data_IF_753820862394
#
_entry.id   IF_753820862394
#
_cell.length_a   1.000
_cell.length_b   1.000
_cell.length_c   1.000
_cell.angle_alpha   90.00
_cell.angle_beta   90.00
_cell.angle_gamma   90.00
#
_symmetry.space_group_name_H-M   'P 1'
#
loop_
_entity.id
_entity.type
_entity.pdbx_description
1 polymer ?
#
# COMPACT_ATOMS: atom_id res chain seq x y z
N UNK A 1 5.74 -4.09 2.90
CA UNK A 1 4.85 -4.85 3.55
C UNK A 1 5.26 -5.95 2.13
N UNK A 2 5.33 -7.38 2.33
CA UNK A 2 5.12 -8.33 1.58
C UNK A 2 4.30 -9.76 1.67
N UNK A 3 4.11 -10.56 1.51
CA UNK A 3 2.91 -11.64 1.52
C UNK A 3 3.24 -13.30 0.60
N UNK A 4 4.12 -13.88 1.10
CA UNK A 4 4.15 -15.45 0.22
C UNK A 4 3.26 -16.39 0.40
N UNK A 5 2.88 -17.50 -0.13
CA UNK A 5 1.98 -18.31 0.02
C UNK A 5 2.17 -19.56 -1.21
N UNK A 6 2.63 -20.82 0.10
CA UNK A 6 3.13 -21.83 -0.79
C UNK A 6 2.27 -22.61 -0.44
N UNK A 7 2.47 -23.82 -0.70
CA UNK A 7 2.17 -25.20 -0.59
C UNK A 7 3.66 -26.55 -0.49
N UNK A 8 3.39 -26.91 0.82
CA UNK A 8 4.48 -27.79 0.95
C UNK A 8 3.34 -29.21 1.50
N UNK A 9 3.38 -30.16 0.60
CA UNK A 9 2.15 -31.33 0.15
C UNK A 9 1.05 -30.57 0.39
N UNK A 10 0.16 -31.28 1.65
CA UNK A 10 -1.03 -30.87 2.41
C UNK A 10 -0.98 -29.13 2.80
N UNK A 11 0.23 -29.25 3.49
CA UNK A 11 0.65 -28.19 4.64
C UNK A 11 0.40 -26.33 3.62
N UNK A 12 -0.51 -25.51 3.93
CA UNK A 12 -0.44 -23.89 3.72
C UNK A 12 0.38 -23.15 4.44
N UNK A 13 1.36 -22.85 3.58
CA UNK A 13 2.44 -21.61 4.62
C UNK A 13 2.45 -20.75 3.88
N UNK A 14 1.32 -19.50 4.57
CA UNK A 14 1.26 -18.20 4.23
C UNK A 14 1.82 -16.91 5.09
N UNK A 15 2.83 -16.35 4.76
CA UNK A 15 3.57 -15.32 5.32
C UNK A 15 3.17 -14.60 5.01
N UNK A 16 2.94 -13.59 6.19
CA UNK A 16 2.92 -12.31 5.88
C UNK A 16 4.20 -11.49 6.37
N UNK A 17 4.89 -10.93 5.90
CA UNK A 17 6.21 -10.02 6.49
C UNK A 17 6.77 -8.49 6.14
N UNK A 18 7.03 -8.05 7.12
CA UNK A 18 7.88 -6.82 6.65
C UNK A 18 9.47 -7.09 6.76
N UNK A 19 9.56 -6.30 5.84
CA UNK A 19 11.11 -6.30 5.79
C UNK A 19 11.81 -5.04 5.84
N UNK A 20 12.95 -4.72 6.04
CA UNK A 20 13.75 -3.07 5.60
C UNK A 20 14.25 -3.33 4.32
N UNK A 21 14.31 -2.49 3.74
CA UNK A 21 14.87 -2.28 2.26
C UNK A 21 15.96 -1.41 2.57
N UNK A 22 17.14 -2.27 1.86
CA UNK A 22 18.37 -1.70 2.19
C UNK A 22 19.51 -2.28 1.29
N UNK A 23 20.04 -1.28 0.45
CA UNK A 23 20.70 -1.52 -0.64
C UNK A 23 19.96 -2.47 -1.77
N UNK A 24 18.66 -2.10 -2.40
CA UNK A 24 18.28 -3.01 -2.91
C UNK A 24 17.38 -4.14 -2.42
N UNK A 25 17.98 -4.65 -1.09
CA UNK A 25 17.07 -5.84 -0.75
C UNK A 25 16.59 -5.44 0.37
N UNK A 26 15.64 -6.74 0.82
CA UNK A 26 14.44 -6.85 0.98
C UNK A 26 15.20 -7.53 2.42
N UNK A 27 15.23 -7.20 3.87
CA UNK A 27 15.84 -7.74 4.87
C UNK A 27 14.27 -7.96 5.54
N UNK A 28 13.74 -9.30 5.91
CA UNK A 28 12.95 -9.69 6.48
C UNK A 28 13.08 -9.29 8.52
N UNK A 29 12.08 -8.77 8.91
CA UNK A 29 12.69 -8.76 10.18
C UNK A 29 11.62 -8.73 11.28
N UNK A 30 9.98 -9.04 10.42
CA UNK A 30 8.95 -9.23 11.11
C UNK A 30 8.15 -10.02 10.40
N UNK A 31 7.77 -11.32 10.91
CA UNK A 31 6.44 -11.90 10.16
C UNK A 31 5.58 -12.85 10.66
N UNK A 32 4.25 -12.87 10.41
CA UNK A 32 3.45 -13.86 11.07
C UNK A 32 3.10 -14.75 10.08
N UNK A 33 2.71 -16.10 10.30
CA UNK A 33 1.67 -17.23 9.90
C UNK A 33 0.66 -17.26 10.02
N UNK A 34 -0.20 -17.01 8.73
CA UNK A 34 -1.97 -16.81 8.46
C UNK A 34 -2.05 -18.23 8.84
N UNK A 35 -2.86 -18.39 9.37
CA UNK A 35 -3.94 -19.41 9.28
C UNK A 35 -4.71 -20.08 8.69
N UNK A 36 -4.48 -19.13 7.33
CA UNK A 36 -5.69 -19.31 6.53
C UNK A 36 -4.85 -19.17 4.57
N UNK A 37 -5.92 -19.69 3.84
CA UNK A 37 -5.29 -19.44 2.79
C UNK A 37 -5.64 -17.77 2.19
N UNK A 38 -4.90 -17.28 1.05
CA UNK A 38 -5.74 -15.91 0.59
C UNK A 38 -4.87 -14.98 0.96
N UNK A 39 -5.55 -13.19 1.38
CA UNK A 39 -5.11 -12.14 1.50
C UNK A 39 -4.72 -12.00 3.35
N UNK A 40 -3.95 -10.93 3.46
CA UNK A 40 -3.97 -10.65 4.89
C UNK A 40 -4.75 -9.76 5.04
N UNK A 41 -5.71 -9.68 6.17
CA UNK A 41 -6.50 -8.68 6.30
C UNK A 41 -6.25 -7.69 7.36
N UNK A 42 -7.04 -5.86 7.23
CA UNK A 42 -6.79 -5.27 7.96
C UNK A 42 -5.83 -5.23 9.29
N UNK A 43 -6.61 -6.03 10.20
CA UNK A 43 -6.05 -6.19 11.31
C UNK A 43 -4.96 -7.04 11.86
N UNK A 44 -4.42 -8.10 11.19
CA UNK A 44 -3.25 -9.11 10.55
C UNK A 44 -2.41 -7.55 10.35
N UNK A 45 -2.39 -6.50 9.19
CA UNK A 45 -1.61 -5.77 8.87
C UNK A 45 -1.28 -4.77 10.13
N UNK A 46 -1.94 -4.49 10.74
CA UNK A 46 -1.65 -3.71 12.11
C UNK A 46 -1.17 -4.55 12.79
N UNK A 47 -1.80 -5.86 13.32
CA UNK A 47 -0.59 -6.07 14.24
C UNK A 47 0.88 -6.53 13.88
N UNK A 48 1.14 -6.54 12.96
CA UNK A 48 2.36 -6.87 11.90
C UNK A 48 3.42 -5.40 12.09
N UNK A 49 3.13 -4.46 12.08
CA UNK A 49 3.14 -2.99 11.85
C UNK A 49 3.28 -2.59 13.29
N UNK A 50 2.47 -2.69 14.43
CA UNK A 50 2.43 -2.54 15.62
C UNK A 50 3.75 -3.43 16.37
N UNK A 51 3.80 -4.41 16.07
CA UNK A 51 4.68 -5.42 16.75
C UNK A 51 6.32 -4.67 15.87
N UNK A 52 6.62 -4.54 14.80
CA UNK A 52 8.09 -4.09 14.05
C UNK A 52 7.89 -2.73 14.92
N UNK A 53 7.26 -1.71 15.25
CA UNK A 53 7.08 -0.41 15.92
C UNK A 53 7.17 -0.50 17.24
N UNK A 54 6.83 -1.55 17.93
CA UNK A 54 7.40 -1.87 19.48
C UNK A 54 9.02 -2.88 19.52
N UNK A 55 9.19 -2.88 18.61
CA UNK A 55 10.75 -3.69 18.76
C UNK A 55 11.54 -2.35 17.85
N UNK A 56 11.19 -1.65 16.80
CA UNK A 56 12.07 -0.99 16.26
C UNK A 56 11.78 0.37 16.38
N UNK A 57 10.71 0.97 17.00
CA UNK A 57 10.45 2.54 17.37
C UNK A 57 9.57 2.97 16.35
N UNK A 58 9.10 5.01 16.31
CA UNK A 58 8.25 4.70 15.12
C UNK A 58 9.68 5.71 14.24
N UNK A 59 10.80 6.13 14.67
CA UNK A 59 11.63 6.97 14.19
C UNK A 59 12.99 6.46 13.65
N UNK A 60 12.82 5.41 12.98
CA UNK A 60 13.49 4.54 12.31
C UNK A 60 13.29 4.07 10.60
N UNK A 61 12.05 4.66 10.62
CA UNK A 61 11.50 3.72 9.10
C UNK A 61 10.68 5.18 8.35
N UNK A 62 11.31 5.61 7.26
CA UNK A 62 11.29 6.74 6.21
C UNK A 62 9.68 6.40 5.74
N UNK A 63 9.56 5.31 5.03
CA UNK A 63 8.01 4.97 4.53
C UNK A 63 7.61 3.52 4.77
N UNK A 64 6.49 3.20 4.67
CA UNK A 64 5.65 2.14 4.17
C UNK A 64 5.80 1.44 3.07
N UNK A 65 6.67 0.68 2.44
CA UNK A 65 5.78 0.24 0.67
C UNK A 65 5.30 -0.55 0.53
N UNK A 66 4.53 -0.92 0.18
CA UNK A 66 3.20 -2.27 -0.12
C UNK A 66 2.92 -1.83 -1.41
N UNK A 67 2.30 -3.27 -1.89
CA UNK A 67 1.69 -3.76 -3.52
C UNK A 67 0.01 -3.52 -3.27
N UNK A 68 -0.58 -3.52 -4.04
CA UNK A 68 -2.08 -3.30 -4.01
C UNK A 68 -3.24 -4.79 -3.24
N UNK A 69 -2.32 -5.80 -2.91
CA UNK A 69 -3.28 -6.22 -1.86
C UNK A 69 -3.28 -5.93 -0.65
N UNK A 70 -2.61 -4.97 -0.23
CA UNK A 70 -2.36 -4.17 1.40
C UNK A 70 -3.28 -3.12 1.15
N UNK A 71 -4.31 -2.55 1.09
CA UNK A 71 -5.02 -1.80 0.94
C UNK A 71 -6.52 -1.88 1.84
N UNK A 72 -7.16 -0.80 2.24
CA UNK A 72 -8.26 -1.30 3.25
C UNK A 72 -8.67 0.36 3.97
N UNK A 73 -9.86 0.67 3.89
CA UNK A 73 -10.44 2.11 4.73
C UNK A 73 -9.52 1.57 6.05
N UNK A 74 -9.43 1.00 7.34
CA UNK A 74 -9.42 1.14 8.62
C UNK A 74 -8.02 0.98 8.07
N UNK A 75 -7.36 0.34 7.35
CA UNK A 75 -6.00 -0.03 7.38
C UNK A 75 -5.33 1.34 6.91
N UNK A 76 -5.61 2.31 6.01
CA UNK A 76 -5.24 3.55 5.74
C UNK A 76 -5.65 4.50 7.05
N UNK A 77 -6.71 4.40 7.65
CA UNK A 77 -7.01 5.60 8.49
C UNK A 77 -5.98 5.22 10.41
N UNK A 78 -5.77 3.78 10.31
CA UNK A 78 -5.08 3.41 10.82
C UNK A 78 -3.24 4.38 11.26
N UNK A 79 -2.61 3.78 9.45
CA UNK A 79 -1.33 4.44 9.31
C UNK A 79 -1.51 5.83 9.72
N UNK A 80 -2.48 6.64 9.26
CA UNK A 80 -2.62 8.04 9.26
C UNK A 80 -2.76 8.62 10.88
N UNK A 81 -3.42 7.81 11.31
CA UNK A 81 -3.50 8.01 12.94
C UNK A 81 -1.88 7.73 13.65
N UNK A 82 -1.37 6.81 13.05
CA UNK A 82 -0.07 6.63 13.91
C UNK A 82 1.23 7.42 13.14
N UNK A 83 0.62 8.25 12.39
CA UNK A 83 1.31 9.08 11.87
C UNK A 83 2.64 8.04 11.01
N UNK A 84 2.23 6.74 10.28
CA UNK A 84 3.47 6.21 9.30
C UNK A 84 3.87 6.30 7.97
N UNK A 85 4.25 7.04 7.23
CA UNK A 85 4.51 7.37 6.28
C UNK A 85 4.45 6.51 5.38
N UNK A 86 3.77 6.31 4.27
CA UNK A 86 3.11 5.10 3.19
C UNK A 86 3.20 5.31 2.02
N UNK A 87 3.64 4.70 1.05
CA UNK A 87 3.98 4.39 -0.70
C UNK A 87 2.80 3.40 -0.82
N UNK A 88 1.70 2.78 -0.54
CA UNK A 88 1.16 1.76 -1.24
C UNK A 88 0.62 1.70 -2.68
N UNK A 89 1.01 0.63 -3.45
CA UNK A 89 0.55 0.58 -4.91
C UNK A 89 -1.07 0.40 -4.62
N UNK A 90 -2.23 0.68 -5.63
CA UNK A 90 -3.71 -0.03 -5.63
C UNK A 90 -4.12 -0.01 -7.13
N UNK A 91 -4.94 -0.52 -7.27
CA UNK A 91 -5.80 -1.14 -8.53
C UNK A 91 -6.51 0.39 -9.36
N UNK A 92 -5.89 0.32 -11.00
CA UNK A 92 -6.51 1.34 -11.42
C UNK A 92 -7.89 1.39 -11.49
N UNK A 93 -8.61 0.40 -10.59
CA UNK A 93 -10.33 0.58 -10.87
C UNK A 93 -10.63 0.89 -9.43
N UNK A 94 -9.88 0.96 -8.62
CA UNK A 94 -10.22 2.04 -7.37
C UNK A 94 -10.83 2.74 -7.49
N UNK A 95 -12.32 2.87 -6.37
CA UNK A 95 -13.19 4.58 -6.60
C UNK A 95 -12.61 5.54 -6.09
N UNK A 96 -12.64 6.41 -6.32
CA UNK A 96 -11.75 7.78 -5.87
C UNK A 96 -13.49 9.02 -6.34
N UNK A 97 -13.31 10.23 -5.98
CA UNK A 97 -13.95 10.97 -6.31
C UNK A 97 -13.20 12.27 -7.08
N UNK A 98 -13.93 12.50 -8.26
CA UNK A 98 -13.56 13.70 -8.99
C UNK A 98 -13.60 14.94 -8.24
N UNK A 99 -13.47 16.27 -9.21
CA UNK A 99 -13.58 17.52 -8.57
C UNK A 99 -14.94 18.37 -8.57
N UNK A 100 -15.91 17.45 -9.32
CA UNK A 100 -17.37 17.35 -9.21
C UNK A 100 -18.12 16.58 -7.94
N UNK A 101 -17.49 15.78 -7.36
CA UNK A 101 -17.94 14.95 -5.86
C UNK A 101 -18.68 13.43 -6.62
N UNK A 102 -17.94 12.85 -8.10
CA UNK A 102 -18.64 12.05 -8.42
C UNK A 102 -17.57 10.94 -8.36
N UNK A 103 -18.09 9.83 -7.95
CA UNK A 103 -17.19 8.43 -8.23
C UNK A 103 -16.66 8.30 -9.45
N UNK A 104 -15.84 7.67 -9.44
CA UNK A 104 -14.81 7.41 -10.86
C UNK A 104 -13.58 7.00 -10.33
N UNK A 105 -13.07 5.89 -11.35
CA UNK A 105 -12.20 4.62 -11.18
C UNK A 105 -10.51 5.81 -11.21
N UNK A 106 -9.88 5.55 -10.63
CA UNK A 106 -8.65 6.75 -9.68
C UNK A 106 -7.85 6.71 -11.16
N UNK A 107 -7.74 5.60 -12.31
CA UNK A 107 -6.81 5.68 -13.54
C UNK A 107 -7.59 6.86 -14.32
N UNK A 108 -8.68 7.13 -14.48
CA UNK A 108 -9.08 8.36 -15.22
C UNK A 108 -8.76 9.61 -14.89
N UNK A 109 -8.37 9.95 -13.51
CA UNK A 109 -7.38 10.73 -12.98
C UNK A 109 -5.94 11.11 -13.56
N UNK A 110 -5.49 9.84 -14.24
CA UNK A 110 -4.02 9.59 -14.57
C UNK A 110 -3.60 9.27 -16.40
N UNK A 111 -5.07 9.45 -16.94
CA UNK A 111 -5.21 9.22 -18.48
C UNK A 111 -4.13 9.75 -19.24
N UNK A 112 -4.11 10.90 -18.80
CA UNK A 112 -3.22 12.03 -19.84
C UNK A 112 -1.97 11.65 -19.39
N UNK A 113 -1.17 11.26 -18.69
CA UNK A 113 0.17 10.94 -18.54
C UNK A 113 0.65 10.01 -19.79
N UNK A 114 1.86 10.32 -20.44
CA UNK A 114 2.66 10.06 -21.25
C UNK A 114 3.60 8.69 -20.58
N UNK A 115 4.03 8.11 -21.18
CA UNK A 115 5.54 7.19 -20.90
C UNK A 115 6.67 8.23 -20.67
N UNK A 116 6.32 7.92 -19.16
CA UNK A 116 7.48 8.30 -18.60
C UNK A 116 7.50 9.40 -17.67
N UNK A 117 5.96 10.23 -17.84
CA UNK A 117 5.33 11.11 -17.16
C UNK A 117 5.21 10.62 -15.86
N UNK A 118 5.28 11.36 -14.76
CA UNK A 118 5.09 10.94 -13.42
C UNK A 118 4.24 12.38 -13.06
N UNK A 119 3.06 12.20 -12.28
CA UNK A 119 2.34 13.47 -11.52
C UNK A 119 1.49 12.94 -9.68
N UNK A 120 1.69 13.85 -9.01
CA UNK A 120 1.48 14.23 -7.53
C UNK A 120 -0.03 15.07 -7.71
N UNK A 121 -0.72 14.43 -7.89
CA UNK A 121 -2.64 15.18 -7.71
C UNK A 121 -2.25 16.10 -6.20
N UNK A 122 -3.24 17.13 -6.32
CA UNK A 122 -3.15 18.66 -5.43
C UNK A 122 -4.04 17.95 -4.63
N UNK A 123 -3.96 17.89 -3.67
CA UNK A 123 -5.21 17.83 -2.25
C UNK A 123 -5.28 16.31 -1.83
N UNK A 124 -5.54 16.10 -1.12
CA UNK A 124 -6.09 14.56 -0.71
C UNK A 124 -7.47 14.24 -1.38
N UNK A 125 -7.88 12.51 -1.91
CA UNK A 125 -8.81 12.52 -2.69
C UNK A 125 -9.75 11.70 -1.42
N UNK A 126 -10.69 11.15 -1.78
CA UNK A 126 -11.55 10.46 -1.08
C UNK A 126 -10.99 8.60 -1.62
N UNK A 127 -10.58 7.89 -0.91
CA UNK A 127 -10.49 6.47 -1.10
C UNK A 127 -11.09 5.46 -0.18
N UNK A 128 -11.70 4.94 -0.64
CA UNK A 128 -12.57 3.94 0.74
C UNK A 128 -13.20 5.41 1.42
N UNK A 129 -13.15 5.30 2.66
CA UNK A 129 -13.79 6.47 3.78
C UNK A 129 -12.28 7.55 3.33
N UNK A 130 -11.03 7.15 3.40
CA UNK A 130 -10.18 7.57 3.72
C UNK A 130 -9.73 9.09 3.02
N UNK A 131 -9.23 10.31 3.62
CA UNK A 131 -8.48 11.42 2.39
C UNK A 131 -7.02 10.68 2.52
N UNK A 132 -6.74 10.77 1.30
CA UNK A 132 -5.81 10.29 0.97
C UNK A 132 -4.96 10.84 -0.24
N UNK A 133 -3.61 10.95 -0.28
CA UNK A 133 -2.87 11.61 -1.90
C UNK A 133 -2.96 10.63 -2.80
N UNK A 134 -2.64 10.75 -4.01
CA UNK A 134 -2.56 9.72 -5.12
C UNK A 134 -1.31 10.58 -6.00
N UNK A 135 -0.86 9.75 -6.36
CA UNK A 135 0.66 9.45 -7.38
C UNK A 135 0.46 8.46 -8.12
N UNK A 136 0.30 9.00 -9.49
CA UNK A 136 0.69 8.00 -10.68
C UNK A 136 1.55 8.99 -11.83
N UNK A 137 2.31 7.28 -12.46
CA UNK A 137 3.42 7.55 -13.29
C UNK A 137 2.89 6.57 -14.60
N UNK A 138 3.11 6.37 -15.40
CA UNK A 138 2.77 6.11 -16.80
C UNK A 138 4.96 5.41 -17.44
N UNK A 139 4.48 4.06 -16.93
CA UNK A 139 5.89 3.41 -16.62
C UNK A 139 6.36 3.45 -18.70
N UNK A 140 7.60 3.05 -18.77
CA UNK A 140 8.16 3.00 -20.40
C UNK A 140 6.93 2.11 -21.67
N UNK A 141 6.64 1.17 -20.66
CA UNK A 141 6.09 -0.32 -21.20
C UNK A 141 4.62 0.11 -21.38
N UNK A 142 4.07 1.65 -20.71
CA UNK A 142 2.95 1.86 -21.04
C UNK A 142 1.63 1.55 -19.62
N UNK A 143 2.10 0.71 -18.64
CA UNK A 143 1.47 0.28 -17.94
C UNK A 143 1.28 1.53 -16.43
N UNK A 144 0.07 2.08 -16.44
CA UNK A 144 -0.20 2.94 -15.24
C UNK A 144 -0.34 2.41 -13.99
N UNK A 145 1.20 3.28 -13.05
CA UNK A 145 1.36 2.83 -11.57
C UNK A 145 0.88 4.07 -10.69
N UNK A 146 -0.26 3.64 -9.87
CA UNK A 146 -1.00 4.52 -9.06
C UNK A 146 -0.46 4.05 -7.38
N UNK A 147 -0.08 4.80 -6.96
CA UNK A 147 0.25 5.03 -5.26
C UNK A 147 -0.56 6.26 -4.33
N UNK A 148 -1.42 4.90 -3.67
CA UNK A 148 -1.73 5.80 -2.76
C UNK A 148 -0.58 6.52 -1.62
N UNK A 149 -0.90 7.45 -1.09
CA UNK A 149 0.61 7.94 -0.25
C UNK A 149 0.35 8.82 1.10
N UNK A 150 0.56 8.90 1.99
CA UNK A 150 0.53 9.85 3.20
C UNK A 150 0.88 11.06 3.27
N UNK A 151 1.23 11.84 1.97
CA UNK A 151 1.90 13.36 1.81
C UNK A 151 1.66 13.49 0.29
N UNK A 152 1.93 14.96 -0.22
CA UNK A 152 2.24 15.16 -1.62
C UNK A 152 3.60 15.26 -1.60
#
# INVERSE_FOLDING_TARGET
MDRTNWQYGRANINILMLGICYKKRAIPVCWTLLDKKGNSNEKERIGLVSRFIRIFGTGRTDILLADREFVGGDWFRWLREHNIPFNIRIKKNAITTNSRGLDVDVDGLFYHLKPGEEQTLSGAHKLWDESIYLAGARLDDGELLIIATSAP
#
